data_IF_454638768697
#
_entry.id   IF_454638768697
#
_cell.length_a   1.000
_cell.length_b   1.000
_cell.length_c   1.000
_cell.angle_alpha   90.00
_cell.angle_beta   90.00
_cell.angle_gamma   90.00
#
_symmetry.space_group_name_H-M   'P 1'
#
loop_
_entity.id
_entity.type
_entity.pdbx_description
1 polymer ?
#
# COMPACT_ATOMS: atom_id res chain seq x y z
N UNK A 1 -24.35 -9.05 3.86
CA UNK A 1 -22.26 -9.38 3.59
C UNK A 1 -21.80 -10.63 2.44
N UNK A 2 -20.97 -9.81 1.76
CA UNK A 2 -20.86 -11.49 0.53
C UNK A 2 -19.31 -11.27 0.61
N UNK A 3 -19.04 -12.60 0.13
CA UNK A 3 -17.75 -12.97 -0.30
C UNK A 3 -17.50 -12.25 -1.28
N UNK A 4 -16.42 -11.60 -1.95
CA UNK A 4 -15.89 -10.57 -2.91
C UNK A 4 -14.79 -11.76 -3.48
N UNK A 5 -15.35 -11.66 -5.11
CA UNK A 5 -13.91 -12.07 -5.89
C UNK A 5 -12.65 -11.75 -5.93
N UNK A 6 -12.11 -11.57 -4.99
CA UNK A 6 -10.87 -10.74 -4.67
C UNK A 6 -10.17 -11.48 -3.69
N UNK A 7 -8.95 -11.37 -3.59
CA UNK A 7 -8.06 -11.81 -2.20
C UNK A 7 -7.72 -10.35 -1.80
N UNK A 8 -6.55 -10.66 -0.72
CA UNK A 8 -6.04 -8.91 -0.35
C UNK A 8 -4.78 -9.04 0.24
N UNK A 9 -4.05 -8.53 -0.02
CA UNK A 9 -2.48 -8.43 0.81
C UNK A 9 -2.28 -7.34 1.77
N UNK A 10 -1.94 -7.48 2.82
CA UNK A 10 -1.05 -6.55 3.72
C UNK A 10 0.11 -6.44 3.94
N UNK A 11 0.69 -4.94 3.19
CA UNK A 11 2.74 -5.19 3.52
C UNK A 11 2.44 -4.29 4.98
N UNK A 12 3.50 -4.45 5.68
CA UNK A 12 3.56 -4.48 6.42
C UNK A 12 5.13 -3.73 6.61
N UNK A 13 5.56 -2.60 6.76
CA UNK A 13 7.07 -2.03 6.95
C UNK A 13 7.83 -3.23 7.89
N UNK A 14 9.05 -3.50 7.59
CA UNK A 14 10.30 -4.27 8.49
C UNK A 14 11.16 -3.17 8.44
N UNK A 15 12.11 -3.51 9.32
CA UNK A 15 13.05 -2.89 10.21
C UNK A 15 14.27 -1.76 8.63
N UNK A 16 14.20 -2.57 7.63
CA UNK A 16 14.63 -2.17 6.35
C UNK A 16 13.58 -0.82 6.17
N UNK A 17 12.51 -0.89 5.90
CA UNK A 17 11.95 -0.35 5.67
C UNK A 17 12.20 1.40 6.68
N UNK A 18 11.85 1.25 7.56
CA UNK A 18 12.47 2.50 8.70
C UNK A 18 13.89 2.85 8.78
N UNK A 19 14.35 1.73 8.41
CA UNK A 19 15.76 2.34 8.28
C UNK A 19 16.23 3.54 6.94
N UNK A 20 15.39 3.38 6.35
CA UNK A 20 15.90 4.13 5.01
C UNK A 20 14.65 5.77 5.32
N UNK A 21 13.67 5.13 5.79
CA UNK A 21 12.82 6.67 6.40
C UNK A 21 12.85 7.35 6.87
N UNK A 22 13.83 6.98 8.06
CA UNK A 22 14.83 7.42 9.05
C UNK A 22 15.81 8.32 8.73
N UNK A 23 16.36 7.88 7.27
CA UNK A 23 17.76 8.48 6.98
C UNK A 23 17.28 9.60 5.82
N UNK A 24 16.16 9.70 5.87
CA UNK A 24 15.43 10.68 4.56
C UNK A 24 15.69 11.99 5.44
N UNK A 25 15.79 12.21 6.96
CA UNK A 25 15.68 13.70 7.27
C UNK A 25 15.60 13.36 8.66
N UNK A 26 16.24 14.23 9.47
CA UNK A 26 16.24 14.00 10.82
C UNK A 26 14.92 14.03 12.08
N UNK A 27 13.70 14.45 10.71
CA UNK A 27 12.51 14.59 12.24
C UNK A 27 12.06 13.32 12.34
N UNK A 28 12.75 12.25 11.70
CA UNK A 28 12.01 10.88 11.39
C UNK A 28 12.96 10.06 12.26
N UNK A 29 13.38 10.53 13.40
CA UNK A 29 14.48 10.20 14.00
C UNK A 29 13.20 9.31 15.24
N UNK A 30 12.16 10.27 15.43
CA UNK A 30 11.52 9.56 16.64
C UNK A 30 10.51 8.45 16.04
N UNK A 31 10.70 7.51 14.58
CA UNK A 31 9.58 6.94 13.70
C UNK A 31 9.69 5.46 14.31
N UNK A 32 9.02 4.50 14.88
CA UNK A 32 9.32 3.45 15.50
C UNK A 32 8.76 2.78 14.42
N UNK A 33 9.36 1.17 14.39
CA UNK A 33 8.04 0.19 14.12
C UNK A 33 6.99 0.13 14.05
N UNK A 34 6.82 0.40 15.38
CA UNK A 34 5.23 0.01 15.88
C UNK A 34 4.47 1.45 15.60
N UNK A 35 5.26 2.40 15.31
CA UNK A 35 4.13 3.35 14.47
C UNK A 35 4.10 3.39 12.67
N UNK A 36 4.58 2.96 12.49
CA UNK A 36 4.57 2.68 11.14
C UNK A 36 3.65 1.46 10.70
N UNK A 37 3.70 0.89 11.46
CA UNK A 37 2.71 -0.37 11.89
C UNK A 37 1.24 -0.14 11.80
N UNK A 38 0.71 0.67 12.58
CA UNK A 38 -0.32 1.34 12.63
C UNK A 38 -1.17 0.99 11.93
N UNK A 39 -0.62 1.70 10.25
CA UNK A 39 -1.49 2.27 9.70
C UNK A 39 -1.33 1.27 8.30
N UNK A 40 -1.15 -0.15 8.19
CA UNK A 40 -0.79 -1.39 7.16
C UNK A 40 -1.57 -0.50 5.95
N UNK A 41 -0.92 -0.69 4.79
CA UNK A 41 -1.64 -0.94 3.57
C UNK A 41 -2.52 -2.15 3.24
N UNK A 42 -3.74 -2.11 2.91
CA UNK A 42 -4.70 -3.07 2.26
C UNK A 42 -4.66 -3.04 0.69
N UNK A 43 -4.60 -4.42 0.03
CA UNK A 43 -4.50 -4.07 -1.45
C UNK A 43 -5.57 -5.27 -1.81
N UNK A 44 -6.35 -5.00 -2.59
CA UNK A 44 -7.90 -5.74 -3.18
C UNK A 44 -6.71 -6.18 -4.45
N UNK A 45 -6.35 -7.71 -4.39
CA UNK A 45 -5.83 -8.11 -5.80
C UNK A 45 -6.54 -9.38 -6.42
N UNK A 46 -6.11 -9.56 -7.73
CA UNK A 46 -7.04 -10.91 -8.23
C UNK A 46 -6.85 -12.49 -7.32
N UNK A 47 -8.10 -12.87 -7.43
CA UNK A 47 -8.03 -14.08 -6.80
C UNK A 47 -7.07 -14.84 -6.69
N UNK A 48 -6.64 -15.02 -5.47
CA UNK A 48 -5.47 -16.27 -5.38
C UNK A 48 -5.70 -16.90 -4.58
N UNK A 49 -5.79 -18.57 -4.80
CA UNK A 49 -6.25 -19.60 -4.14
C UNK A 49 -5.24 -20.46 -3.80
N UNK A 50 -4.13 -20.85 -4.31
CA UNK A 50 -2.88 -21.49 -3.87
C UNK A 50 -1.59 -20.81 -3.81
N UNK A 51 -0.52 -21.62 -2.77
CA UNK A 51 0.29 -20.70 -2.45
C UNK A 51 1.75 -20.61 -3.92
N UNK A 52 1.61 -21.14 -4.54
CA UNK A 52 2.13 -21.10 -6.16
C UNK A 52 1.49 -19.96 -6.59
N UNK A 53 0.65 -20.06 -6.62
CA UNK A 53 -0.01 -18.28 -7.23
C UNK A 53 0.46 -17.29 -6.66
N UNK A 54 0.56 -16.93 -5.02
CA UNK A 54 1.77 -16.08 -4.48
C UNK A 54 2.14 -15.83 -4.62
N UNK A 55 3.37 -16.53 -4.90
CA UNK A 55 4.40 -16.12 -5.64
C UNK A 55 4.55 -15.96 -6.72
N UNK A 56 3.87 -16.24 -7.77
CA UNK A 56 3.82 -15.46 -9.29
C UNK A 56 3.51 -14.19 -9.66
N UNK A 57 2.28 -13.74 -8.41
CA UNK A 57 1.56 -12.75 -8.21
C UNK A 57 2.79 -11.72 -7.82
N UNK A 58 3.26 -12.05 -6.48
CA UNK A 58 4.48 -11.28 -6.48
C UNK A 58 5.49 -10.78 -7.21
N UNK A 59 5.52 -12.00 -8.07
CA UNK A 59 6.93 -11.54 -8.69
C UNK A 59 6.86 -10.69 -9.74
N UNK A 60 5.23 -10.67 -10.46
CA UNK A 60 4.95 -9.54 -11.63
C UNK A 60 4.47 -8.26 -10.99
N UNK A 61 3.95 -7.97 -10.00
CA UNK A 61 3.84 -7.18 -8.95
C UNK A 61 5.02 -6.27 -8.11
N UNK A 62 5.60 -7.19 -7.57
CA UNK A 62 6.55 -6.21 -6.10
C UNK A 62 7.12 -4.78 -6.76
N UNK A 63 7.48 -4.43 -7.93
CA UNK A 63 7.93 -3.17 -7.96
C UNK A 63 6.62 -2.24 -8.06
N UNK A 64 5.55 -2.71 -8.44
CA UNK A 64 4.78 -1.70 -8.59
C UNK A 64 4.18 -1.49 -7.00
N UNK A 65 4.01 -2.21 -6.33
CA UNK A 65 3.87 -2.67 -4.77
C UNK A 65 4.95 -1.35 -3.83
N UNK A 66 6.17 -1.84 -4.11
CA UNK A 66 7.81 -1.15 -3.56
C UNK A 66 7.28 0.41 -3.58
N UNK A 67 7.04 0.58 -5.13
CA UNK A 67 6.95 1.73 -5.44
C UNK A 67 5.70 2.81 -4.57
N UNK A 68 4.73 2.40 -4.79
CA UNK A 68 3.43 2.71 -4.04
C UNK A 68 4.17 2.84 -2.74
N UNK A 69 4.18 2.00 -1.73
CA UNK A 69 4.55 2.98 -0.47
C UNK A 69 6.02 3.50 -0.44
N UNK A 70 6.75 4.00 -1.56
CA UNK A 70 8.09 4.43 -1.29
C UNK A 70 7.56 5.71 -1.50
N UNK A 71 6.49 6.30 -2.82
CA UNK A 71 5.77 6.95 -3.00
C UNK A 71 5.07 7.72 -1.89
N UNK A 72 4.47 7.03 -1.20
CA UNK A 72 3.32 7.35 -0.18
C UNK A 72 4.14 7.99 1.18
N UNK A 73 5.89 7.50 1.03
CA UNK A 73 6.40 8.20 2.07
C UNK A 73 7.34 9.40 1.97
N UNK A 74 7.78 9.06 0.42
CA UNK A 74 8.81 10.76 0.37
C UNK A 74 8.64 10.24 -1.35
N UNK A 75 8.27 11.76 -1.88
CA UNK A 75 8.23 11.53 -3.29
C UNK A 75 9.32 12.32 -4.02
N UNK A 76 10.93 12.26 -3.75
CA UNK A 76 11.73 11.95 -4.28
C UNK A 76 12.02 11.04 -4.93
N UNK A 77 12.20 10.52 -6.03
CA UNK A 77 12.17 9.25 -6.20
C UNK A 77 13.78 9.01 -6.39
N UNK A 78 14.74 9.98 -6.60
CA UNK A 78 16.05 10.31 -6.39
C UNK A 78 16.67 9.11 -5.05
N UNK A 79 16.00 9.90 -4.17
CA UNK A 79 15.88 8.73 -2.77
C UNK A 79 15.35 7.62 -2.63
N UNK A 80 14.79 6.98 -3.65
CA UNK A 80 14.59 5.44 -3.50
C UNK A 80 15.69 4.47 -3.77
N UNK A 81 15.85 3.17 -3.21
CA UNK A 81 16.55 2.49 -3.58
C UNK A 81 16.36 1.73 -5.15
N UNK A 82 17.67 2.06 -5.75
CA UNK A 82 17.27 2.17 -6.72
C UNK A 82 17.41 0.71 -8.00
N UNK A 83 17.78 -0.56 -7.10
CA UNK A 83 17.98 -1.22 -7.65
C UNK A 83 17.23 -2.49 -7.05
N UNK A 84 16.07 -2.28 -7.34
CA UNK A 84 14.61 -3.28 -6.16
C UNK A 84 14.50 -4.38 -7.43
N UNK A 85 14.31 -5.55 -6.42
CA UNK A 85 14.16 -6.73 -6.77
C UNK A 85 13.40 -7.47 -5.60
N UNK A 86 12.74 -8.67 -6.39
CA UNK A 86 11.75 -9.20 -5.39
C UNK A 86 12.30 -9.49 -4.11
N UNK A 87 13.53 -10.24 -3.72
CA UNK A 87 13.82 -9.92 -2.29
C UNK A 87 14.09 -8.59 -1.64
N UNK A 88 14.54 -7.93 -2.22
CA UNK A 88 14.81 -6.31 -1.68
C UNK A 88 13.28 -6.49 -0.82
N UNK A 89 12.58 -6.36 -1.63
CA UNK A 89 10.45 -6.28 -1.39
C UNK A 89 10.47 -6.97 -0.29
N UNK A 90 10.97 -8.28 -0.16
CA UNK A 90 10.46 -9.32 1.03
C UNK A 90 11.32 -8.71 2.08
N UNK A 91 12.54 -8.12 2.23
CA UNK A 91 13.55 -7.67 3.09
C UNK A 91 12.77 -6.67 3.70
N UNK A 92 12.13 -5.62 3.20
CA UNK A 92 11.24 -4.86 3.67
C UNK A 92 10.15 -4.83 4.12
N UNK A 93 9.14 -5.45 3.62
CA UNK A 93 7.98 -5.84 3.66
C UNK A 93 7.34 -6.96 4.00
N UNK A 94 7.08 -7.10 4.99
CA UNK A 94 6.13 -8.71 5.37
C UNK A 94 5.27 -9.08 4.32
N UNK A 95 4.62 -9.88 3.80
CA UNK A 95 3.36 -9.66 3.07
C UNK A 95 2.45 -10.66 3.53
N UNK A 96 1.20 -9.95 4.27
CA UNK A 96 0.15 -11.11 4.31
C UNK A 96 -1.18 -11.44 2.99
N UNK A 97 -1.12 -12.68 3.20
CA UNK A 97 -2.14 -12.76 1.94
C UNK A 97 -3.79 -13.09 2.89
N UNK A 98 -4.93 -12.65 2.31
CA UNK A 98 -6.15 -13.46 2.98
C UNK A 98 -6.92 -13.57 1.98
N UNK A 99 -7.36 -14.80 1.29
CA UNK A 99 -7.73 -15.15 0.10
C UNK A 99 -9.56 -15.31 0.51
N UNK A 100 -10.04 -14.82 1.49
CA UNK A 100 -11.64 -14.61 2.38
C UNK A 100 -11.61 -13.40 2.47
N UNK A 101 -12.19 -12.64 1.78
CA UNK A 101 -12.51 -10.83 2.07
C UNK A 101 -13.72 -11.17 1.44
N UNK A 102 -14.70 -10.13 2.36
CA UNK A 102 -15.87 -10.30 2.77
C UNK A 102 -16.84 -8.79 2.78
N UNK A 103 -17.68 -8.23 1.72
CA UNK A 103 -17.64 -7.17 2.02
C UNK A 103 -19.30 -6.72 2.99
N UNK A 104 -18.97 -5.94 3.85
CA UNK A 104 -19.90 -5.63 4.70
C UNK A 104 -21.29 -4.24 4.10
N UNK A 105 -20.38 -3.81 3.51
CA UNK A 105 -21.09 -2.75 2.84
C UNK A 105 -22.30 -3.50 1.73
N UNK A 106 -23.52 -2.78 1.88
CA UNK A 106 -24.30 -2.96 0.75
C UNK A 106 -24.16 -1.83 -0.58
N UNK A 107 -23.34 -1.43 -0.61
CA UNK A 107 -22.99 -0.22 -2.17
C UNK A 107 -21.59 -0.69 -3.16
N UNK A 108 -21.75 -0.85 -4.08
CA UNK A 108 -20.66 -0.75 -4.95
C UNK A 108 -19.87 -0.25 -4.26
N UNK A 109 -18.49 -1.18 -4.50
CA UNK A 109 -17.19 -0.67 -4.36
C UNK A 109 -16.86 0.39 -5.31
N UNK A 110 -15.90 1.39 -4.90
CA UNK A 110 -16.16 3.17 -6.08
C UNK A 110 -14.21 2.83 -6.06
N UNK A 111 -13.98 3.94 -6.66
CA UNK A 111 -13.15 4.44 -6.55
C UNK A 111 -12.85 5.66 -6.00
N UNK A 112 -11.86 6.41 -5.15
CA UNK A 112 -11.63 7.27 -4.60
C UNK A 112 -10.64 8.11 -5.06
N UNK A 113 -11.05 9.39 -5.95
CA UNK A 113 -9.94 9.92 -6.28
C UNK A 113 -9.10 10.80 -5.25
N UNK A 114 -7.89 10.91 -6.01
CA UNK A 114 -6.61 10.67 -5.31
C UNK A 114 -6.64 12.55 -5.39
N UNK A 115 -6.61 13.09 -3.72
CA UNK A 115 -6.53 14.11 -3.46
C UNK A 115 -5.05 14.85 -3.89
N UNK A 116 -4.22 14.28 -3.90
CA UNK A 116 -2.89 15.24 -4.30
C UNK A 116 -3.40 15.57 -5.74
N UNK A 117 -3.85 14.80 -6.54
CA UNK A 117 -3.86 15.31 -8.33
C UNK A 117 -4.66 16.80 -8.08
N UNK A 118 -5.63 17.01 -7.27
CA UNK A 118 -6.54 17.64 -7.19
C UNK A 118 -5.53 18.92 -6.54
N UNK A 119 -4.27 18.81 -5.40
CA UNK A 119 -3.61 19.74 -5.11
C UNK A 119 -4.78 20.84 -5.45
N UNK A 120 -5.01 20.88 -5.57
CA UNK A 120 -6.25 21.93 -5.28
C UNK A 120 -6.59 21.67 -4.34
N UNK A 121 -6.74 22.10 -4.10
CA UNK A 121 -7.19 22.53 -3.16
C UNK A 121 -8.77 22.77 -2.90
N UNK A 122 -8.67 22.82 -2.83
CA UNK A 122 -10.16 22.64 -2.86
C UNK A 122 -10.22 22.27 -2.87
N UNK A 123 -10.36 21.81 -3.26
CA UNK A 123 -10.69 21.81 -2.80
C UNK A 123 -11.12 20.69 -3.31
N UNK A 124 -11.07 21.02 -2.75
CA UNK A 124 -11.43 20.25 -3.12
C UNK A 124 -12.34 19.46 -2.64
N UNK A 125 -12.20 19.98 -2.41
CA UNK A 125 -13.32 18.88 -2.53
C UNK A 125 -13.50 18.47 -3.13
N UNK A 126 -13.33 18.36 -2.38
CA UNK A 126 -14.03 17.70 -2.48
C UNK A 126 -15.16 16.81 -2.32
N UNK A 127 -14.86 17.22 -2.48
CA UNK A 127 -15.30 16.68 -2.03
C UNK A 127 -15.99 15.82 -2.61
N UNK A 128 -16.27 15.88 -2.26
CA UNK A 128 -16.58 15.42 -2.54
C UNK A 128 -17.57 14.92 -2.47
N UNK A 129 -17.08 15.44 -2.26
CA UNK A 129 -17.43 14.43 -2.79
C UNK A 129 -17.78 13.74 -2.61
N UNK A 130 -18.10 14.17 -2.72
CA UNK A 130 -18.15 13.18 -2.81
C UNK A 130 -18.27 12.25 -2.75
N UNK A 131 -17.89 12.94 -3.00
CA UNK A 131 -18.41 12.00 -2.53
C UNK A 131 -18.08 11.05 -2.42
N UNK A 132 -18.01 10.87 -1.96
CA UNK A 132 -17.66 9.86 -2.35
C UNK A 132 -18.31 9.05 -1.94
N UNK A 133 -18.24 8.97 -1.55
CA UNK A 133 -18.23 8.43 -1.61
C UNK A 133 -18.42 7.15 -1.85
N UNK A 134 -17.91 7.24 -1.71
CA UNK A 134 -18.07 7.02 -1.70
C UNK A 134 -18.28 6.59 -1.66
#
# INVERSE_FOLDING_TARGET
MSEINRSLIILRPKQSFLDWARSLDDESNDLTLESLNEESTAYLIPEILEDSDQEEFLKTCYDILFEEQLEGWWTDEAAWPQQRDLRMFLDWFEVEFHSLVFDLSDEPIGVVEDEEDSENPAGAQKNDDATLVG
#
